data_IF_010500538019
#
_entry.id   IF_010500538019
#
_cell.length_a   1.000
_cell.length_b   1.000
_cell.length_c   1.000
_cell.angle_alpha   90.00
_cell.angle_beta   90.00
_cell.angle_gamma   90.00
#
_symmetry.space_group_name_H-M   'P 1'
#
loop_
_entity.id
_entity.type
_entity.pdbx_description
1 polymer ?
#
# COMPACT_ATOMS: atom_id res chain seq x y z
N UNK A 1 -0.15 16.91 15.19
CA UNK A 1 0.27 15.62 15.14
C UNK A 1 0.93 14.68 13.91
N UNK A 2 1.97 14.07 13.78
CA UNK A 2 2.38 13.53 12.73
C UNK A 2 1.35 12.06 12.09
N UNK A 3 0.43 12.75 11.60
CA UNK A 3 -0.32 11.20 10.99
C UNK A 3 0.14 9.96 10.38
N UNK A 4 0.82 10.41 9.56
CA UNK A 4 2.10 9.50 8.95
C UNK A 4 2.92 8.82 10.04
N UNK A 5 2.94 9.02 10.87
CA UNK A 5 4.22 8.44 11.97
C UNK A 5 2.82 7.78 12.96
N UNK A 6 1.94 8.32 13.15
CA UNK A 6 0.87 7.56 14.01
C UNK A 6 -0.04 6.50 13.29
N UNK A 7 -0.31 6.12 11.99
CA UNK A 7 -0.34 5.17 11.15
C UNK A 7 0.53 4.47 11.23
N UNK A 8 1.74 4.45 11.06
CA UNK A 8 2.87 3.36 10.79
C UNK A 8 2.85 3.00 12.35
N UNK A 9 3.25 3.69 13.15
CA UNK A 9 2.74 2.99 14.61
C UNK A 9 2.04 1.71 14.74
N UNK A 10 0.97 2.72 14.42
CA UNK A 10 -0.48 1.64 14.36
C UNK A 10 -0.40 0.57 14.01
N UNK A 11 0.13 0.22 12.67
CA UNK A 11 0.13 -0.73 11.29
C UNK A 11 0.73 -2.34 12.14
N UNK A 12 2.34 -1.31 12.33
CA UNK A 12 3.32 -2.10 13.05
C UNK A 12 2.49 -2.91 14.21
N UNK A 13 1.98 -2.36 15.34
CA UNK A 13 1.03 -2.99 16.37
C UNK A 13 0.27 -3.79 16.24
N UNK A 14 -0.48 -3.70 14.82
CA UNK A 14 -1.07 -4.57 14.06
C UNK A 14 -0.70 -6.07 13.87
N UNK A 15 0.51 -5.87 13.34
CA UNK A 15 1.38 -6.62 12.48
C UNK A 15 1.64 -7.57 13.70
N UNK A 16 2.47 -6.61 14.74
CA UNK A 16 2.93 -7.76 15.73
C UNK A 16 1.73 -8.97 16.99
N UNK A 17 0.61 -7.82 16.75
CA UNK A 17 -0.43 -8.50 17.59
C UNK A 17 -0.69 -9.69 17.31
N UNK A 18 -0.84 -10.34 15.25
CA UNK A 18 -1.32 -10.71 14.54
C UNK A 18 -0.15 -11.95 14.82
N UNK A 19 1.31 -11.85 14.62
CA UNK A 19 2.31 -12.87 15.29
C UNK A 19 2.13 -13.34 15.96
N UNK A 20 1.65 -12.78 17.24
CA UNK A 20 1.58 -13.47 18.63
C UNK A 20 0.88 -14.45 18.16
N UNK A 21 -0.37 -14.49 17.69
CA UNK A 21 -1.52 -15.32 17.11
C UNK A 21 -1.13 -16.61 15.72
N UNK A 22 0.15 -16.58 15.49
CA UNK A 22 0.06 -16.61 14.14
C UNK A 22 0.27 -18.28 14.09
N UNK A 23 -1.12 -18.90 13.54
CA UNK A 23 -1.26 -20.32 13.06
C UNK A 23 -2.25 -20.11 12.06
N UNK A 24 -1.88 -19.29 11.23
CA UNK A 24 -2.58 -19.31 9.78
C UNK A 24 -1.86 -19.57 8.80
N UNK A 25 -3.08 -20.32 7.76
CA UNK A 25 -1.95 -20.57 6.50
C UNK A 25 -2.05 -19.48 5.64
N UNK A 26 -1.10 -18.67 6.06
CA UNK A 26 -0.82 -17.32 5.35
C UNK A 26 -0.41 -17.00 3.68
N UNK A 27 -0.76 -16.39 2.78
CA UNK A 27 0.00 -15.95 1.50
C UNK A 27 1.22 -15.71 1.42
N UNK A 28 1.80 -14.68 2.57
CA UNK A 28 2.85 -13.75 2.67
C UNK A 28 2.65 -13.97 4.63
N UNK A 29 4.00 -13.78 4.93
CA UNK A 29 4.80 -13.99 6.61
C UNK A 29 3.92 -12.60 6.82
N UNK A 30 4.14 -12.24 7.90
CA UNK A 30 4.11 -11.37 8.73
C UNK A 30 5.45 -10.14 8.65
N UNK A 31 6.45 -10.62 8.38
CA UNK A 31 7.86 -10.46 8.36
C UNK A 31 7.88 -9.25 6.92
N UNK A 32 7.55 -10.28 6.30
CA UNK A 32 7.38 -9.81 4.95
C UNK A 32 6.54 -8.70 4.38
N UNK A 33 5.30 -9.09 5.13
CA UNK A 33 4.08 -7.87 5.29
C UNK A 33 4.56 -6.32 5.65
N UNK A 34 5.38 -6.65 6.85
CA UNK A 34 5.92 -5.17 7.39
C UNK A 34 6.72 -4.65 6.84
N UNK A 35 8.02 -4.95 6.36
CA UNK A 35 9.19 -4.86 5.18
C UNK A 35 8.42 -4.35 3.86
N UNK A 36 7.52 -4.61 3.08
CA UNK A 36 6.68 -4.47 2.05
C UNK A 36 5.60 -3.39 2.65
N UNK A 37 5.44 -3.44 3.09
CA UNK A 37 4.53 -2.42 3.62
C UNK A 37 5.78 -0.65 4.09
N UNK A 38 6.55 -0.74 4.85
CA UNK A 38 7.67 0.25 5.43
C UNK A 38 8.07 0.65 4.17
N UNK A 39 8.69 -0.27 2.97
CA UNK A 39 9.47 -0.01 1.85
C UNK A 39 8.48 0.68 0.74
N UNK A 40 7.03 0.58 0.47
CA UNK A 40 6.22 1.02 -0.06
C UNK A 40 5.25 2.44 0.77
N UNK A 41 5.63 2.29 1.60
CA UNK A 41 5.59 4.20 2.40
C UNK A 41 6.20 4.71 1.84
N UNK A 42 7.38 4.49 2.13
CA UNK A 42 8.89 5.33 1.84
C UNK A 42 8.55 5.64 0.30
N UNK A 43 8.40 4.81 -0.35
CA UNK A 43 8.97 4.70 -2.18
C UNK A 43 7.39 5.35 -2.62
N UNK A 44 6.38 5.51 -1.79
CA UNK A 44 5.02 6.84 -1.85
C UNK A 44 5.44 7.84 -2.16
N UNK A 45 6.28 8.10 -0.84
CA UNK A 45 6.49 9.27 -0.79
C UNK A 45 7.15 10.07 -1.68
N UNK A 46 8.08 9.63 -2.06
CA UNK A 46 9.11 9.75 -3.19
C UNK A 46 8.84 10.15 -4.64
N UNK A 47 7.85 8.99 -4.91
CA UNK A 47 6.96 9.10 -6.22
C UNK A 47 5.64 9.97 -6.04
N UNK A 48 5.09 10.44 -4.52
CA UNK A 48 3.98 11.61 -4.60
C UNK A 48 4.74 12.67 -4.96
N UNK A 49 5.69 13.30 -4.45
CA UNK A 49 6.78 14.13 -4.38
C UNK A 49 7.20 14.88 -5.78
N UNK A 50 7.44 13.66 -6.81
CA UNK A 50 7.72 13.82 -8.08
C UNK A 50 6.56 14.03 -9.14
N UNK A 51 5.34 13.36 -8.95
CA UNK A 51 3.96 13.36 -9.10
C UNK A 51 3.47 14.97 -8.46
N UNK A 52 3.96 15.45 -8.01
CA UNK A 52 2.88 16.75 -7.39
C UNK A 52 1.63 16.28 -6.77
N UNK A 53 1.97 15.03 -5.92
CA UNK A 53 0.98 14.67 -5.02
C UNK A 53 1.48 14.96 -3.53
N UNK A 54 0.09 14.93 -2.63
CA UNK A 54 0.48 15.01 -1.41
C UNK A 54 1.15 13.99 -0.93
N UNK A 55 2.70 14.00 -0.55
CA UNK A 55 3.26 12.99 0.08
C UNK A 55 3.19 11.88 1.72
N UNK A 56 2.26 12.96 2.80
CA UNK A 56 1.82 12.37 3.63
C UNK A 56 0.54 11.50 3.03
N UNK A 57 -0.24 11.70 2.47
CA UNK A 57 -1.25 10.82 1.87
C UNK A 57 -0.94 9.31 1.16
N UNK A 58 0.26 9.77 0.58
CA UNK A 58 1.21 8.81 -0.39
C UNK A 58 1.55 7.90 0.11
N UNK A 59 2.31 8.42 1.50
CA UNK A 59 2.99 7.86 2.27
C UNK A 59 2.24 6.58 2.88
N UNK A 60 0.71 7.60 3.39
CA UNK A 60 -0.52 6.44 4.71
C UNK A 60 -0.84 5.42 3.67
N UNK A 61 -1.23 5.78 2.24
CA UNK A 61 -1.47 4.81 1.08
C UNK A 61 -0.65 3.76 1.47
N UNK A 62 1.05 4.12 1.18
CA UNK A 62 1.99 2.72 0.82
C UNK A 62 1.43 1.99 2.10
N UNK A 63 1.60 2.29 3.24
CA UNK A 63 2.03 1.41 4.54
C UNK A 63 0.73 0.66 4.34
N UNK A 64 -0.83 1.18 3.82
CA UNK A 64 -1.57 0.21 4.42
C UNK A 64 -2.43 -0.12 3.26
N UNK A 65 -1.72 0.08 2.38
CA UNK A 65 -2.58 -0.73 0.75
C UNK A 65 -2.36 -2.54 1.17
N UNK A 66 -2.06 -3.09 1.63
CA UNK A 66 -2.05 -4.41 2.26
C UNK A 66 -2.88 -4.93 3.28
N UNK A 67 -3.26 -3.96 4.27
CA UNK A 67 -3.57 -4.30 5.31
C UNK A 67 -4.76 -5.47 5.37
N UNK A 68 -5.40 -5.51 4.04
CA UNK A 68 -6.76 -6.78 3.80
C UNK A 68 -5.97 -8.09 4.14
N UNK A 69 -4.86 -7.93 3.57
CA UNK A 69 -3.58 -9.49 3.60
C UNK A 69 -3.50 -9.80 4.96
N UNK A 70 -2.89 -8.85 5.48
CA UNK A 70 -2.06 -8.40 6.76
C UNK A 70 -3.36 -9.36 8.30
N UNK A 71 -4.70 -9.18 7.64
CA UNK A 71 -5.63 -9.35 9.04
C UNK A 71 -5.90 -10.12 8.49
N UNK A 72 -6.07 -10.96 7.08
CA UNK A 72 -7.06 -12.35 6.54
C UNK A 72 -6.09 -13.13 6.11
N UNK A 73 -4.74 -13.14 6.10
CA UNK A 73 -4.00 -13.49 5.61
C UNK A 73 -3.88 -14.35 4.06
N UNK A 74 -4.84 -13.83 3.56
CA UNK A 74 -5.22 -14.33 2.18
C UNK A 74 -4.81 -13.05 1.29
N UNK A 75 -4.63 -13.89 0.19
CA UNK A 75 -4.23 -12.88 -1.24
C UNK A 75 -5.08 -12.86 -1.66
N UNK A 76 -6.57 -13.03 -2.16
CA UNK A 76 -7.21 -13.14 -3.10
C UNK A 76 -8.77 -12.02 -1.94
N UNK A 77 -8.87 -11.02 -3.20
CA UNK A 77 -9.71 -9.96 -3.12
C UNK A 77 -9.41 -9.06 -1.21
N UNK A 78 -7.89 -8.66 -1.16
CA UNK A 78 -7.27 -8.05 -0.11
C UNK A 78 -7.59 -6.83 0.24
N UNK A 79 -7.07 -6.56 -1.36
CA UNK A 79 -7.54 -4.81 -1.71
C UNK A 79 -9.27 -4.40 -1.13
N UNK A 80 -9.80 -5.54 -1.50
CA UNK A 80 -11.26 -4.69 -1.31
C UNK A 80 -12.03 -5.54 0.34
N UNK A 81 -11.31 -6.27 0.47
CA UNK A 81 -11.57 -6.80 2.23
C UNK A 81 -10.68 -6.14 3.07
N UNK A 82 -9.61 -5.31 2.54
CA UNK A 82 -8.86 -4.45 3.19
C UNK A 82 -9.41 -3.29 3.63
N UNK A 83 -10.01 -2.36 2.55
CA UNK A 83 -10.72 -1.03 1.93
C UNK A 83 -11.57 -1.18 3.08
N UNK A 84 -12.60 -1.92 3.53
CA UNK A 84 -14.02 -1.87 3.89
C UNK A 84 -13.48 -1.44 5.73
N UNK A 85 -12.21 -2.43 5.71
CA UNK A 85 -12.11 -2.27 7.88
C UNK A 85 -11.08 -1.29 7.68
N UNK A 86 -10.20 -1.12 7.14
CA UNK A 86 -9.76 0.53 7.09
C UNK A 86 -10.30 1.74 6.77
N UNK A 87 -11.20 2.00 6.16
CA UNK A 87 -12.47 3.06 6.16
C UNK A 87 -13.11 3.10 7.13
N UNK A 88 -13.74 2.21 8.27
CA UNK A 88 -14.06 2.02 9.28
C UNK A 88 -13.13 2.67 10.03
N UNK A 89 -11.73 2.37 10.45
CA UNK A 89 -10.69 3.14 11.18
C UNK A 89 -10.37 4.24 10.96
N UNK A 90 -10.27 4.46 9.88
CA UNK A 90 -9.56 5.61 9.06
C UNK A 90 -11.32 6.83 9.14
N UNK A 91 -12.40 6.71 9.70
CA UNK A 91 -13.35 7.35 9.62
C UNK A 91 -13.63 7.37 11.37
N UNK A 92 -13.21 6.38 12.41
CA UNK A 92 -13.20 6.48 13.48
C UNK A 92 -12.53 7.18 14.11
N UNK A 93 -10.83 7.19 13.55
CA UNK A 93 -9.91 8.10 14.37
C UNK A 93 -10.18 9.61 14.12
N UNK A 94 -11.04 9.94 12.87
CA UNK A 94 -11.29 11.89 13.42
C UNK A 94 -9.97 12.30 12.63
N UNK A 95 -9.09 12.06 12.16
CA UNK A 95 -8.10 12.61 11.91
C UNK A 95 -7.72 12.97 10.34
N UNK A 96 -8.92 12.84 9.71
CA UNK A 96 -8.62 12.98 8.23
C UNK A 96 -9.79 13.56 7.49
N UNK A 97 -9.90 14.25 6.71
CA UNK A 97 -11.47 14.57 6.01
C UNK A 97 -11.86 13.56 5.54
N UNK A 98 -13.12 13.75 5.07
CA UNK A 98 -14.11 12.93 4.41
C UNK A 98 -13.56 12.26 2.87
N UNK A 99 -12.89 13.78 2.27
CA UNK A 99 -12.07 13.54 1.28
C UNK A 99 -11.01 12.68 0.86
N UNK A 100 -9.60 13.36 2.02
CA UNK A 100 -8.63 12.33 2.01
C UNK A 100 -8.55 10.98 2.41
N UNK A 101 -10.22 10.40 3.30
CA UNK A 101 -10.66 9.07 3.53
C UNK A 101 -10.78 8.28 2.37
N UNK A 102 -11.91 8.91 1.84
CA UNK A 102 -12.11 8.51 0.14
C UNK A 102 -10.87 7.67 -0.68
N UNK A 103 -10.17 8.77 -0.40
CA UNK A 103 -8.84 8.47 -1.61
C UNK A 103 -7.94 7.80 -1.23
N UNK A 104 -7.80 7.36 0.07
CA UNK A 104 -6.92 6.49 0.98
C UNK A 104 -7.91 4.94 0.51
N UNK A 105 -9.49 4.73 0.77
CA UNK A 105 -9.77 4.03 0.65
C UNK A 105 -10.14 3.29 -0.73
N UNK A 106 -10.20 4.36 -2.18
CA UNK A 106 -10.53 4.02 -3.36
C UNK A 106 -9.24 3.55 -3.77
N UNK A 107 -7.54 4.24 -3.41
CA UNK A 107 -6.42 3.51 -3.92
C UNK A 107 -6.29 2.28 -3.77
N UNK A 108 -6.68 1.95 -2.08
CA UNK A 108 -6.28 0.65 -1.72
C UNK A 108 -7.11 -0.75 -1.59
N UNK A 109 -8.72 -0.12 -2.14
CA UNK A 109 -9.60 -0.78 -3.22
C UNK A 109 -9.04 -1.41 -4.60
N UNK A 110 -8.22 -0.57 -4.83
CA UNK A 110 -7.98 -0.26 -6.08
C UNK A 110 -6.49 -1.25 -6.92
N UNK A 111 -5.48 -0.87 -5.61
CA UNK A 111 -4.43 -1.38 -5.81
C UNK A 111 -3.86 -2.29 -6.88
N UNK A 112 -4.78 -3.57 -6.92
CA UNK A 112 -4.91 -4.84 -7.59
C UNK A 112 -4.96 -4.76 -9.18
N UNK A 113 -5.80 -3.59 -8.93
CA UNK A 113 -6.52 -3.94 -10.44
C UNK A 113 -5.25 -2.69 -11.53
N UNK A 114 -4.39 -3.32 -11.99
CA UNK A 114 -2.87 -3.22 -12.47
C UNK A 114 -3.29 -2.70 -13.88
N UNK A 115 -4.14 -3.34 -14.33
CA UNK A 115 -4.54 -3.52 -15.84
C UNK A 115 -4.92 -2.18 -16.27
N UNK A 116 -6.21 -1.77 -14.90
CA UNK A 116 -7.26 -0.41 -15.51
C UNK A 116 -6.51 0.63 -14.91
N UNK A 117 -6.56 2.00 -15.48
CA UNK A 117 -5.91 3.28 -15.45
C UNK A 117 -7.15 3.72 -14.33
N UNK A 118 -7.13 4.23 -13.35
CA UNK A 118 -7.95 5.04 -12.45
C UNK A 118 -7.00 6.26 -11.88
N UNK A 119 -7.42 6.94 -10.69
CA UNK A 119 -7.47 8.25 -10.16
C UNK A 119 -5.57 8.40 -9.63
N UNK A 120 -5.04 9.30 -9.15
CA UNK A 120 -3.76 9.50 -9.22
C UNK A 120 -3.22 8.93 -8.19
N UNK A 121 -4.27 8.59 -7.10
CA UNK A 121 -2.98 8.04 -5.74
C UNK A 121 -3.31 6.20 -6.70
N UNK A 122 -4.08 5.96 -7.00
CA UNK A 122 -4.65 4.71 -7.20
C UNK A 122 -3.04 4.29 -8.22
N UNK A 123 -2.61 4.67 -9.11
CA UNK A 123 -1.84 4.71 -10.26
C UNK A 123 -0.39 4.65 -9.17
N UNK A 124 -0.04 6.02 -7.82
CA UNK A 124 0.91 5.82 -7.42
C UNK A 124 1.00 4.77 -6.72
N UNK A 125 -0.09 4.05 -6.11
CA UNK A 125 0.13 2.64 -5.46
C UNK A 125 0.42 1.72 -6.13
N UNK A 126 0.10 1.02 -7.49
CA UNK A 126 0.55 0.19 -8.67
C UNK A 126 1.10 0.09 -8.40
N UNK A 127 2.14 1.19 -9.15
CA UNK A 127 3.52 1.92 -9.57
C UNK A 127 4.56 1.42 -8.12
N UNK A 128 4.48 2.15 -7.25
CA UNK A 128 5.32 1.92 -6.25
C UNK A 128 4.91 0.35 -5.46
N UNK A 129 3.86 -0.84 -5.50
CA UNK A 129 3.86 -2.03 -5.09
C UNK A 129 4.84 -2.90 -6.21
N UNK A 130 4.56 -2.31 -6.93
CA UNK A 130 5.40 -2.66 -8.44
C UNK A 130 6.96 -2.71 -8.22
N UNK A 131 7.53 -1.74 -7.53
CA UNK A 131 8.54 -0.95 -7.42
C UNK A 131 9.20 -1.65 -6.10
N UNK A 132 8.06 -1.72 -5.33
CA UNK A 132 9.42 -1.82 -3.80
C UNK A 132 9.24 -4.07 -4.21
N UNK A 133 8.14 -4.28 -4.58
CA UNK A 133 8.73 -6.38 -4.98
C UNK A 133 9.67 -6.47 -5.72
N UNK A 134 10.22 -5.26 -6.92
CA UNK A 134 11.21 -4.85 -7.79
C UNK A 134 12.23 -5.55 -7.34
N UNK A 135 12.35 -4.21 -5.84
CA UNK A 135 13.71 -4.04 -4.82
C UNK A 135 14.04 -5.33 -4.07
N UNK A 136 12.63 -5.94 -4.00
CA UNK A 136 13.10 -7.05 -3.11
C UNK A 136 13.03 -8.19 -3.98
N UNK A 137 13.49 -7.84 -4.68
CA UNK A 137 14.08 -8.75 -6.13
C UNK A 137 12.66 -10.14 -6.41
N UNK A 138 11.52 -9.79 -6.09
CA UNK A 138 10.03 -10.20 -6.31
C UNK A 138 10.06 -9.90 -7.91
N UNK A 139 9.84 -10.76 -9.23
CA UNK A 139 9.92 -10.43 -10.58
C UNK A 139 8.61 -11.22 -10.64
N UNK A 140 7.62 -10.26 -11.61
CA UNK A 140 6.53 -11.26 -12.07
C UNK A 140 6.47 -11.39 -13.82
N UNK A 141 6.19 -12.30 -14.17
CA UNK A 141 5.78 -12.09 -16.41
C UNK A 141 4.26 -11.64 -16.30
N UNK A 142 4.09 -10.56 -15.78
CA UNK A 142 3.19 -9.67 -16.66
C UNK A 142 3.45 -8.57 -17.24
N UNK A 143 2.65 -8.41 -18.23
CA UNK A 143 2.63 -7.57 -19.20
C UNK A 143 2.00 -6.38 -18.45
N UNK A 144 1.49 -6.09 -17.90
CA UNK A 144 1.25 -4.83 -17.31
C UNK A 144 1.66 -4.69 -16.14
N UNK A 145 2.95 -5.71 -15.81
CA UNK A 145 3.90 -5.53 -14.28
C UNK A 145 4.79 -4.65 -14.62
N UNK A 146 5.36 -5.08 -16.11
CA UNK A 146 6.54 -4.94 -16.57
C UNK A 146 6.24 -3.44 -16.65
N UNK A 147 5.35 -3.21 -17.68
CA UNK A 147 5.16 -2.24 -18.15
C UNK A 147 5.02 -0.79 -17.19
N UNK A 148 4.73 -0.97 -16.22
CA UNK A 148 4.69 0.03 -14.84
C UNK A 148 5.98 -0.17 -14.37
N UNK A 149 6.11 -1.19 -13.67
CA UNK A 149 7.75 -1.40 -13.79
C UNK A 149 9.38 -0.17 -14.97
N UNK A 150 9.00 -0.33 -15.97
CA UNK A 150 9.84 0.12 -16.98
C UNK A 150 9.49 1.57 -16.57
N UNK A 151 8.24 1.94 -16.88
CA UNK A 151 7.63 3.46 -16.64
C UNK A 151 7.84 4.13 -15.22
N UNK A 152 8.40 3.25 -13.88
CA UNK A 152 8.26 4.14 -12.95
C UNK A 152 9.84 4.18 -12.87
N UNK A 153 10.66 3.62 -13.11
CA UNK A 153 12.32 3.40 -13.67
C UNK A 153 12.84 4.72 -14.52
N UNK A 154 12.35 5.17 -15.22
CA UNK A 154 12.31 6.01 -16.02
C UNK A 154 11.74 7.59 -15.36
N UNK A 155 10.61 7.29 -15.15
CA UNK A 155 10.20 8.17 -14.07
C UNK A 155 10.71 9.20 -13.16
N UNK A 156 12.10 7.66 -12.50
CA UNK A 156 12.97 7.79 -10.94
C UNK A 156 14.41 8.46 -12.06
N UNK A 157 14.45 7.77 -12.90
CA UNK A 157 15.77 8.44 -13.78
C UNK A 157 17.09 6.59 -13.40
N UNK A 158 16.02 5.39 -12.99
CA UNK A 158 16.53 4.19 -12.49
C UNK A 158 17.21 3.20 -13.50
N UNK A 159 16.99 3.50 -14.70
CA UNK A 159 17.03 2.66 -16.21
C UNK A 159 18.10 3.26 -17.04
#
# INVERSE_FOLDING_TARGET
MDRLKFIQNWLIKVILKEMEKDNQNRSMSLDEELIHSIGCCRLAQVLAAKRNLDTEIGGIIGIVHDYGRIITGQKENHGEKGAEILLRFLKALGLFSEEEVNIIDEAVANHSSKGIVHKPYDELIKDVDVLDNYFSGKTRDKEEYQRRLNKTLEELDLN
#
